data_IF_139343202430
#
_entry.id   IF_139343202430
#
_cell.length_a   1.000
_cell.length_b   1.000
_cell.length_c   1.000
_cell.angle_alpha   90.00
_cell.angle_beta   90.00
_cell.angle_gamma   90.00
#
_symmetry.space_group_name_H-M   'P 1'
#
loop_
_entity.id
_entity.type
_entity.pdbx_description
1 polymer ?
#
# COMPACT_ATOMS: atom_id res chain seq x y z
N UNK A 1 -14.02 37.77 5.58
CA UNK A 1 -14.81 36.02 5.24
C UNK A 1 -15.51 36.30 6.50
N UNK A 2 -16.63 35.33 5.86
CA UNK A 2 -17.91 35.28 6.96
C UNK A 2 -17.44 34.24 8.37
N UNK A 3 -17.67 34.50 9.45
CA UNK A 3 -18.19 33.43 10.64
C UNK A 3 -18.25 32.40 10.21
N UNK A 4 -19.12 32.12 9.66
CA UNK A 4 -19.89 31.14 8.90
C UNK A 4 -18.88 30.14 7.67
N UNK A 5 -18.48 30.71 6.90
CA UNK A 5 -17.13 30.16 6.10
C UNK A 5 -15.93 29.71 6.42
N UNK A 6 -15.57 30.15 7.53
CA UNK A 6 -14.44 30.11 8.71
C UNK A 6 -14.77 28.89 9.06
N UNK A 7 -15.27 28.86 9.70
CA UNK A 7 -16.37 27.38 10.65
C UNK A 7 -16.36 26.23 9.49
N UNK A 8 -16.84 26.44 8.39
CA UNK A 8 -16.78 25.21 7.03
C UNK A 8 -15.29 24.92 6.59
N UNK A 9 -14.56 26.15 6.52
CA UNK A 9 -13.17 26.35 5.94
C UNK A 9 -12.53 24.86 7.57
N UNK A 10 -12.69 25.00 8.06
CA UNK A 10 -11.70 24.62 9.17
C UNK A 10 -12.18 23.16 9.65
N UNK A 11 -13.70 23.03 9.39
CA UNK A 11 -14.23 21.51 9.48
C UNK A 11 -13.81 20.89 8.65
N UNK A 12 -13.92 21.30 7.10
CA UNK A 12 -13.54 20.69 5.63
C UNK A 12 -12.00 20.20 6.38
N UNK A 13 -10.89 21.03 7.03
CA UNK A 13 -9.45 21.03 7.10
C UNK A 13 -9.36 19.77 7.58
N UNK A 14 -10.05 19.43 8.87
CA UNK A 14 -10.13 18.78 9.94
C UNK A 14 -10.84 17.36 9.28
N UNK A 15 -11.00 17.13 9.19
CA UNK A 15 -12.01 16.44 8.36
C UNK A 15 -11.15 15.48 7.33
N UNK A 16 -10.52 16.59 6.32
CA UNK A 16 -9.67 15.92 5.16
C UNK A 16 -8.58 15.19 5.39
N UNK A 17 -8.17 15.30 6.72
CA UNK A 17 -6.95 14.70 6.99
C UNK A 17 -7.73 13.66 8.33
N UNK A 18 -8.49 13.34 8.61
CA UNK A 18 -9.04 12.16 9.52
C UNK A 18 -8.61 11.35 9.34
N UNK A 19 -8.30 10.28 8.28
CA UNK A 19 -7.72 9.13 8.26
C UNK A 19 -6.29 8.80 8.34
N UNK A 20 -5.64 10.21 8.18
CA UNK A 20 -3.95 9.93 8.30
C UNK A 20 -4.14 10.21 9.78
N UNK A 21 -4.88 11.16 10.40
CA UNK A 21 -4.76 10.82 12.34
C UNK A 21 -5.12 9.27 12.91
N UNK A 22 -6.16 8.85 11.93
CA UNK A 22 -6.44 7.47 12.68
C UNK A 22 -5.36 6.92 12.30
N UNK A 23 -5.17 6.74 11.38
CA UNK A 23 -3.94 5.62 10.99
C UNK A 23 -2.66 6.02 11.87
N UNK A 24 -2.17 7.35 11.72
CA UNK A 24 -0.87 7.38 12.28
C UNK A 24 -0.62 8.12 13.72
N UNK A 25 -2.16 8.60 14.52
CA UNK A 25 -2.14 9.06 15.23
C UNK A 25 -2.81 8.06 16.43
N UNK A 26 -4.36 7.72 16.36
CA UNK A 26 -5.14 6.79 17.42
C UNK A 26 -4.61 5.22 17.69
N UNK A 27 -4.64 4.95 15.89
CA UNK A 27 -4.67 3.47 16.24
C UNK A 27 -3.46 2.75 16.57
N UNK A 28 -2.05 3.41 16.61
CA UNK A 28 -0.81 3.27 17.07
C UNK A 28 -1.38 2.94 18.42
N UNK A 29 -1.34 4.08 18.70
CA UNK A 29 -1.10 4.35 20.46
C UNK A 29 -2.41 3.44 21.47
N UNK A 30 -3.53 3.23 20.90
CA UNK A 30 -4.55 2.16 20.79
C UNK A 30 -3.70 0.69 20.62
N UNK A 31 -3.42 0.61 19.52
CA UNK A 31 -2.17 -1.11 19.63
C UNK A 31 -1.79 -1.17 20.55
N UNK A 32 -0.67 -0.30 20.79
CA UNK A 32 0.17 -0.23 21.90
C UNK A 32 -0.65 -0.64 22.94
N UNK A 33 -1.50 -0.02 23.29
CA UNK A 33 -1.63 -0.40 24.73
C UNK A 33 -2.60 -1.29 24.76
N UNK A 34 -3.15 -1.78 24.24
CA UNK A 34 -3.99 -3.08 24.06
C UNK A 34 -2.96 -4.29 24.10
N UNK A 35 -2.17 -4.51 23.57
CA UNK A 35 -0.97 -5.18 23.31
C UNK A 35 -0.20 -5.49 24.50
N UNK A 36 0.40 -4.18 24.97
CA UNK A 36 1.02 -4.14 26.01
C UNK A 36 0.11 -4.79 27.50
N UNK A 37 -0.95 -4.47 27.53
CA UNK A 37 -1.45 -4.26 29.29
C UNK A 37 -2.43 -5.14 29.04
N UNK A 38 -3.25 -5.33 27.63
CA UNK A 38 -4.48 -6.16 27.60
C UNK A 38 -4.44 -7.88 26.90
N UNK A 39 -3.35 -8.03 25.82
CA UNK A 39 -2.55 -8.95 25.12
C UNK A 39 -3.67 -9.23 24.19
N UNK A 40 -4.38 -8.26 23.81
CA UNK A 40 -5.38 -8.03 22.33
C UNK A 40 -5.05 -7.45 21.26
N UNK A 41 -5.13 -8.10 20.07
CA UNK A 41 -5.17 -7.58 19.10
C UNK A 41 -6.01 -6.59 18.08
N UNK A 42 -6.54 -4.87 18.10
CA UNK A 42 -7.34 -4.53 17.68
C UNK A 42 -7.89 -5.39 15.73
N UNK A 43 -9.08 -5.48 15.88
CA UNK A 43 -9.42 -5.23 14.11
C UNK A 43 -10.02 -4.22 13.71
N UNK A 44 -8.97 -3.79 13.24
CA UNK A 44 -8.73 -2.46 12.31
C UNK A 44 -9.74 -2.55 10.85
N UNK A 45 -10.52 -3.86 10.79
CA UNK A 45 -11.60 -3.93 9.28
C UNK A 45 -12.53 -3.22 9.20
N UNK A 46 -12.95 -2.96 10.64
CA UNK A 46 -14.14 -1.79 11.17
C UNK A 46 -13.97 -0.94 11.50
N UNK A 47 -12.84 -0.19 11.71
CA UNK A 47 -12.46 0.59 11.90
C UNK A 47 -12.95 1.67 10.85
N UNK A 48 -12.44 1.07 9.25
CA UNK A 48 -12.74 1.41 8.13
C UNK A 48 -13.93 1.82 7.34
N UNK A 49 -15.28 0.90 8.15
CA UNK A 49 -16.05 1.37 8.25
C UNK A 49 -17.04 2.34 8.35
N UNK A 50 -15.92 3.56 9.25
CA UNK A 50 -16.13 4.54 9.75
C UNK A 50 -16.04 5.39 8.16
N UNK A 51 -15.28 5.42 7.33
CA UNK A 51 -15.03 6.35 6.42
C UNK A 51 -16.48 6.43 5.35
N UNK A 52 -17.01 5.32 5.10
CA UNK A 52 -18.53 5.79 4.44
C UNK A 52 -19.12 6.55 5.09
N UNK A 53 -19.31 6.52 6.19
CA UNK A 53 -20.38 6.75 7.24
C UNK A 53 -19.62 8.53 7.03
N UNK A 54 -18.97 8.88 7.51
CA UNK A 54 -18.35 10.12 7.65
C UNK A 54 -18.32 11.16 6.12
N UNK A 55 -18.51 10.17 4.92
CA UNK A 55 -18.65 10.63 3.54
C UNK A 55 -19.78 11.09 3.42
N UNK A 56 -21.03 10.19 3.51
CA UNK A 56 -22.47 10.36 3.47
C UNK A 56 -22.66 11.49 4.56
N UNK A 57 -22.18 11.51 5.99
CA UNK A 57 -22.79 12.74 6.87
C UNK A 57 -22.20 13.89 6.27
N UNK A 58 -20.79 14.25 5.72
CA UNK A 58 -19.71 15.29 5.34
C UNK A 58 -19.95 16.01 4.07
N UNK A 59 -20.14 14.79 3.00
CA UNK A 59 -20.24 15.24 1.33
C UNK A 59 -20.95 16.65 1.50
N UNK A 60 -20.62 17.44 1.15
CA UNK A 60 -21.39 18.82 0.99
C UNK A 60 -21.53 19.69 -0.58
N UNK A 61 -20.40 18.79 -1.36
CA UNK A 61 -20.05 19.16 -2.89
C UNK A 61 -20.15 18.38 -3.58
N UNK A 62 -20.05 19.07 -4.88
CA UNK A 62 -20.22 17.86 -6.14
C UNK A 62 -19.11 17.46 -6.25
N UNK A 63 -18.65 16.25 -6.81
CA UNK A 63 -17.58 15.43 -7.12
C UNK A 63 -17.18 16.03 -8.43
N UNK A 64 -16.04 15.88 -7.88
CA UNK A 64 -14.95 16.24 -9.30
C UNK A 64 -15.28 15.44 -10.77
N UNK A 65 -15.44 16.38 -11.58
CA UNK A 65 -15.59 15.55 -13.13
C UNK A 65 -14.97 14.53 -13.34
N UNK A 66 -13.38 14.82 -12.93
CA UNK A 66 -12.33 13.08 -13.26
C UNK A 66 -12.59 11.94 -12.50
N UNK A 67 -12.76 12.17 -10.97
CA UNK A 67 -13.04 11.39 -10.11
C UNK A 67 -14.50 10.46 -10.27
N UNK A 68 -15.55 11.69 -10.78
CA UNK A 68 -17.05 11.09 -10.75
C UNK A 68 -16.17 10.15 -12.15
N UNK A 69 -15.77 10.47 -13.44
CA UNK A 69 -15.56 9.35 -14.41
C UNK A 69 -14.82 8.28 -14.15
N UNK A 70 -14.17 8.29 -13.05
CA UNK A 70 -12.77 7.51 -12.62
C UNK A 70 -14.15 6.40 -12.06
N UNK A 71 -14.79 7.16 -11.14
CA UNK A 71 -16.11 6.11 -10.42
C UNK A 71 -16.77 5.25 -11.65
N UNK A 72 -17.34 6.13 -12.19
CA UNK A 72 -18.23 5.55 -12.96
C UNK A 72 -17.72 3.91 -14.34
N UNK A 73 -16.40 4.55 -14.40
CA UNK A 73 -15.19 3.17 -14.97
C UNK A 73 -15.55 1.99 -14.08
N UNK A 74 -14.64 2.41 -13.00
CA UNK A 74 -14.60 1.51 -11.65
C UNK A 74 -15.71 0.43 -11.78
N UNK A 75 -17.02 1.29 -11.40
CA UNK A 75 -18.31 0.52 -11.61
C UNK A 75 -18.89 -0.61 -12.28
N UNK A 76 -18.62 -0.39 -13.35
CA UNK A 76 -19.16 -0.87 -15.29
C UNK A 76 -18.24 -2.00 -14.86
N UNK A 77 -16.56 -1.73 -14.50
CA UNK A 77 -15.82 -2.83 -14.75
C UNK A 77 -16.21 -4.06 -12.92
N UNK A 78 -16.44 -3.58 -11.80
CA UNK A 78 -17.07 -3.86 -11.13
C UNK A 78 -18.32 -4.80 -11.60
N UNK A 79 -19.12 -4.41 -11.74
CA UNK A 79 -20.45 -4.61 -12.29
C UNK A 79 -19.71 -6.13 -13.62
N UNK A 80 -19.11 -5.79 -14.44
CA UNK A 80 -18.76 -6.86 -15.48
C UNK A 80 -18.09 -8.28 -14.70
N UNK A 81 -17.29 -7.73 -13.69
CA UNK A 81 -16.01 -8.78 -13.06
C UNK A 81 -16.84 -9.35 -12.11
N UNK A 82 -17.68 -8.90 -11.06
CA UNK A 82 -17.90 -9.41 -9.62
C UNK A 82 -19.82 -9.60 -9.64
N UNK A 83 -20.20 -8.64 -10.14
CA UNK A 83 -21.76 -9.02 -10.31
C UNK A 83 -22.33 -9.78 -11.25
N UNK A 84 -22.19 -9.97 -12.78
CA UNK A 84 -22.44 -10.49 -13.74
C UNK A 84 -22.42 -12.13 -13.65
N UNK A 85 -21.05 -12.46 -13.72
CA UNK A 85 -20.71 -13.51 -13.41
C UNK A 85 -21.55 -14.75 -12.08
N UNK A 86 -21.86 -13.51 -11.17
CA UNK A 86 -22.85 -14.35 -10.12
C UNK A 86 -23.98 -15.77 -10.58
N UNK A 87 -24.66 -14.68 -11.52
CA UNK A 87 -26.05 -15.13 -12.54
C UNK A 87 -25.81 -15.77 -13.36
N UNK A 88 -24.24 -16.27 -13.55
CA UNK A 88 -24.01 -17.60 -14.31
C UNK A 88 -22.65 -18.89 -13.71
N UNK A 89 -23.27 -18.57 -12.40
CA UNK A 89 -21.92 -19.33 -11.09
C UNK A 89 -22.96 -19.89 -10.34
N UNK A 90 -22.89 -20.94 -10.42
CA UNK A 90 -23.80 -22.05 -9.20
C UNK A 90 -23.04 -22.33 -7.78
N UNK A 91 -21.43 -21.91 -8.02
CA UNK A 91 -20.88 -21.99 -6.86
C UNK A 91 -19.94 -21.34 -6.39
N UNK A 92 -20.45 -20.21 -6.09
CA UNK A 92 -19.49 -18.96 -5.33
C UNK A 92 -19.58 -19.00 -3.70
N UNK A 93 -18.45 -18.42 -3.37
CA UNK A 93 -17.61 -18.63 -2.23
C UNK A 93 -17.81 -17.32 -1.79
N UNK A 94 -18.76 -16.94 -1.12
CA UNK A 94 -19.37 -15.63 -0.78
C UNK A 94 -18.32 -14.85 -0.16
N UNK A 95 -17.52 -15.61 1.01
CA UNK A 95 -16.18 -15.17 2.07
C UNK A 95 -14.84 -15.38 1.29
N UNK A 96 -14.52 -15.91 0.15
CA UNK A 96 -13.87 -15.60 -1.16
C UNK A 96 -14.19 -14.37 -1.97
N UNK A 97 -15.18 -14.47 -2.57
CA UNK A 97 -15.34 -12.83 -3.01
C UNK A 97 -15.72 -12.18 -2.53
N UNK A 98 -15.61 -11.60 -1.31
CA UNK A 98 -15.44 -10.56 -0.49
C UNK A 98 -14.28 -10.07 0.47
N UNK A 99 -12.93 -11.31 0.01
CA UNK A 99 -11.80 -10.96 0.33
C UNK A 99 -11.12 -10.75 -0.72
N UNK A 100 -11.65 -10.62 -2.21
CA UNK A 100 -11.18 -10.34 -3.67
C UNK A 100 -11.22 -9.44 -3.64
N UNK A 101 -12.88 -8.71 -3.27
CA UNK A 101 -13.08 -7.44 -3.65
C UNK A 101 -13.06 -6.21 -2.69
N UNK A 102 -12.02 -6.91 -1.98
CA UNK A 102 -11.68 -5.30 -0.12
C UNK A 102 -11.10 -4.39 -1.03
N UNK A 103 -9.92 -4.77 -2.12
CA UNK A 103 -8.94 -3.54 -2.55
C UNK A 103 -9.91 -2.41 -3.51
N UNK A 104 -10.90 -2.87 -4.26
CA UNK A 104 -11.97 -2.08 -4.74
C UNK A 104 -12.60 -1.57 -3.94
N UNK A 105 -13.04 -1.55 -2.71
CA UNK A 105 -13.87 -0.80 -1.97
C UNK A 105 -13.20 -0.11 -1.20
N UNK A 106 -11.61 -0.55 -0.70
CA UNK A 106 -10.77 0.79 -0.46
C UNK A 106 -10.72 1.97 -1.51
N UNK A 107 -10.49 1.66 -3.10
CA UNK A 107 -10.14 2.32 -3.90
C UNK A 107 -11.62 3.43 -4.39
N UNK A 108 -12.61 2.75 -3.95
CA UNK A 108 -13.97 3.34 -4.09
C UNK A 108 -13.86 4.36 -2.48
N UNK A 109 -13.93 4.48 -1.77
CA UNK A 109 -13.50 5.03 -0.50
C UNK A 109 -12.23 6.11 -0.97
N UNK A 110 -11.46 5.91 -0.89
CA UNK A 110 -10.33 6.59 -1.92
C UNK A 110 -10.26 7.51 -2.53
N UNK A 111 -10.76 7.61 -3.85
CA UNK A 111 -11.75 8.08 -5.02
C UNK A 111 -12.64 9.16 -4.07
N UNK A 112 -13.63 8.44 -3.21
CA UNK A 112 -14.99 9.75 -2.69
C UNK A 112 -14.42 10.53 -1.89
N UNK A 113 -13.56 10.24 -0.77
CA UNK A 113 -13.46 10.50 0.12
C UNK A 113 -12.08 12.10 -0.41
N UNK A 114 -11.01 11.51 -1.20
CA UNK A 114 -10.38 12.29 -2.05
C UNK A 114 -11.26 13.53 -2.76
N UNK A 115 -12.19 12.66 -3.88
CA UNK A 115 -12.93 13.67 -4.39
C UNK A 115 -14.14 14.67 -3.75
N UNK A 116 -14.48 14.31 -2.24
CA UNK A 116 -15.53 15.32 -1.49
C UNK A 116 -14.79 16.48 -0.51
N UNK A 117 -13.58 15.77 0.05
CA UNK A 117 -12.90 16.68 0.43
C UNK A 117 -11.63 16.99 0.54
N UNK A 118 -11.23 16.56 -1.05
CA UNK A 118 -9.66 17.21 -1.54
C UNK A 118 -8.76 16.36 -1.14
N UNK A 119 -7.50 16.96 -1.78
CA UNK A 119 -5.65 16.13 -1.46
C UNK A 119 -5.79 16.45 0.18
N UNK A 120 -4.98 15.27 0.62
CA UNK A 120 -4.83 15.26 2.20
C UNK A 120 -3.52 16.30 2.20
N UNK A 121 -3.05 17.06 3.56
CA UNK A 121 -2.03 17.48 3.53
C UNK A 121 -0.60 17.03 3.51
N UNK A 122 0.23 17.09 3.26
CA UNK A 122 2.11 16.24 3.52
C UNK A 122 2.48 16.70 4.43
N UNK A 123 2.10 18.11 5.31
CA UNK A 123 2.54 18.24 6.23
C UNK A 123 2.00 17.37 7.16
N UNK A 124 1.10 17.22 7.74
CA UNK A 124 0.04 16.34 8.05
C UNK A 124 0.16 14.57 8.16
N UNK A 125 0.62 13.91 6.60
CA UNK A 125 1.27 13.21 6.62
C UNK A 125 2.85 12.76 7.40
N UNK A 126 3.88 14.11 7.09
CA UNK A 126 4.61 13.58 7.99
C UNK A 126 4.60 13.79 9.28
N UNK A 127 4.34 14.69 9.48
CA UNK A 127 3.92 14.90 11.01
C UNK A 127 2.88 13.55 12.12
N UNK A 128 2.44 13.02 10.96
CA UNK A 128 1.91 11.62 11.80
C UNK A 128 2.70 10.41 11.63
N UNK A 129 3.40 10.19 10.53
CA UNK A 129 4.29 9.24 10.19
C UNK A 129 5.55 9.43 11.01
N UNK A 130 6.59 10.72 11.37
CA UNK A 130 7.05 10.89 13.05
C UNK A 130 6.43 10.62 14.18
N UNK A 131 5.35 10.53 14.15
CA UNK A 131 4.49 10.21 15.43
C UNK A 131 4.67 9.01 15.23
N UNK A 132 4.22 8.31 14.35
CA UNK A 132 4.06 6.61 14.46
C UNK A 132 5.12 5.96 14.64
N UNK A 133 6.37 6.46 14.14
CA UNK A 133 7.69 5.89 14.32
C UNK A 133 8.05 6.10 15.59
N UNK A 134 7.82 6.89 16.78
CA UNK A 134 8.10 6.98 17.72
C UNK A 134 7.30 6.34 18.53
N UNK A 135 5.97 6.26 18.68
CA UNK A 135 5.06 5.44 18.94
C UNK A 135 5.36 4.07 18.77
N UNK A 136 6.34 3.54 17.55
CA UNK A 136 6.41 2.46 17.31
C UNK A 136 7.91 1.56 17.65
N UNK A 137 8.75 2.60 18.05
CA UNK A 137 10.22 2.40 18.26
C UNK A 137 9.65 2.21 19.84
N UNK A 138 9.02 3.23 20.12
CA UNK A 138 8.87 2.84 22.10
C UNK A 138 8.18 1.42 22.36
N UNK A 139 7.34 1.09 21.66
CA UNK A 139 6.59 -0.07 21.52
C UNK A 139 7.36 -1.07 21.52
N UNK A 140 8.21 -1.20 20.58
CA UNK A 140 9.26 -2.33 20.73
C UNK A 140 10.11 -2.51 21.24
N UNK A 141 10.80 -1.27 21.85
CA UNK A 141 11.62 -1.02 23.22
C UNK A 141 11.30 -1.98 24.77
N UNK A 142 9.81 -1.03 24.52
CA UNK A 142 8.74 -2.01 26.06
C UNK A 142 8.66 -3.65 25.87
N UNK A 143 8.10 -4.22 24.45
CA UNK A 143 8.43 -5.09 24.13
C UNK A 143 9.27 -5.83 24.69
N UNK A 144 10.55 -5.64 24.12
CA UNK A 144 11.60 -6.48 24.33
C UNK A 144 11.96 -6.45 25.64
N UNK A 145 11.41 -5.17 26.50
CA UNK A 145 11.86 -5.33 28.15
C UNK A 145 11.14 -6.55 28.57
N UNK A 146 9.89 -6.32 28.47
CA UNK A 146 8.68 -7.17 28.76
C UNK A 146 8.78 -8.37 28.40
N UNK A 147 9.34 -8.62 27.28
CA UNK A 147 9.91 -10.48 26.91
C UNK A 147 11.08 -10.68 26.99
N UNK A 148 12.22 -10.12 27.43
CA UNK A 148 13.44 -10.34 27.67
C UNK A 148 14.69 -10.92 26.72
N UNK A 149 14.03 -10.32 25.29
CA UNK A 149 14.83 -10.44 24.23
C UNK A 149 13.58 -9.90 23.29
N UNK A 150 14.54 -9.16 21.86
CA UNK A 150 13.99 -8.84 20.63
C UNK A 150 13.52 -10.12 19.89
N UNK A 151 12.58 -9.61 19.12
CA UNK A 151 11.92 -11.07 18.39
C UNK A 151 11.12 -10.12 17.14
N UNK A 152 10.85 -10.99 15.74
CA UNK A 152 9.67 -10.58 15.02
C UNK A 152 8.51 -10.19 15.50
N UNK A 153 8.22 -11.35 16.29
CA UNK A 153 6.97 -11.68 16.74
C UNK A 153 6.35 -9.98 17.74
N UNK A 154 7.35 -9.89 18.28
CA UNK A 154 7.27 -8.65 19.06
C UNK A 154 7.10 -7.39 18.32
N UNK A 155 7.38 -7.06 17.06
CA UNK A 155 8.22 -6.22 16.57
C UNK A 155 6.47 -5.40 15.60
N UNK A 156 5.47 -6.58 15.63
CA UNK A 156 4.52 -6.22 15.55
C UNK A 156 3.35 -5.06 16.38
N UNK A 157 3.35 -3.59 16.13
CA UNK A 157 2.30 -2.80 16.53
C UNK A 157 0.81 -3.26 16.24
N UNK A 158 0.67 -3.01 14.95
CA UNK A 158 -0.85 -2.96 14.24
C UNK A 158 -1.51 -4.62 14.18
N UNK A 159 -0.11 -5.09 13.68
CA UNK A 159 -0.97 -6.32 13.12
C UNK A 159 0.31 -7.06 12.74
N UNK A 160 0.90 -7.40 11.12
CA UNK A 160 2.68 -7.90 11.24
C UNK A 160 3.46 -6.72 10.87
N UNK A 161 4.93 -6.99 11.64
CA UNK A 161 5.49 -6.30 11.43
C UNK A 161 5.97 -5.81 9.88
N UNK A 162 5.85 -6.10 8.81
CA UNK A 162 6.04 -5.84 7.23
C UNK A 162 5.12 -4.95 7.40
N UNK A 163 3.51 -5.32 7.31
CA UNK A 163 2.60 -3.71 7.25
C UNK A 163 2.90 -2.58 8.03
N UNK A 164 3.16 -2.89 9.03
CA UNK A 164 3.74 -1.77 9.58
C UNK A 164 5.03 -1.10 9.22
N UNK A 165 6.31 -1.73 8.59
CA UNK A 165 7.11 -1.08 7.97
C UNK A 165 6.78 -0.42 6.29
N UNK A 166 5.69 -0.81 5.75
CA UNK A 166 5.07 -0.37 5.13
C UNK A 166 4.09 0.67 5.34
N UNK A 167 3.29 0.86 6.28
CA UNK A 167 2.63 2.29 6.78
C UNK A 167 4.10 3.21 7.02
N UNK A 168 5.22 3.30 8.12
CA UNK A 168 6.16 3.64 8.06
C UNK A 168 6.89 4.28 6.78
N UNK A 169 6.78 3.49 5.64
CA UNK A 169 7.54 3.98 4.35
C UNK A 169 7.06 5.20 3.81
N UNK A 170 5.36 5.08 3.68
CA UNK A 170 4.36 6.35 2.72
C UNK A 170 4.87 7.77 3.71
N UNK A 171 4.72 7.85 4.79
CA UNK A 171 5.13 9.05 4.70
C UNK A 171 6.69 9.15 4.68
N UNK A 172 7.54 8.82 4.71
CA UNK A 172 8.98 8.99 4.25
C UNK A 172 8.88 9.12 3.09
N UNK A 173 7.93 9.08 1.72
CA UNK A 173 7.78 9.49 0.58
C UNK A 173 7.58 10.93 0.09
N UNK A 174 7.27 11.20 1.23
CA UNK A 174 6.66 12.74 1.44
C UNK A 174 8.32 13.46 2.23
N UNK A 175 9.15 12.86 2.63
CA UNK A 175 10.03 13.77 3.77
C UNK A 175 11.41 14.84 2.72
N UNK A 176 11.44 14.25 1.46
CA UNK A 176 11.84 15.05 0.91
C UNK A 176 11.17 16.30 -0.16
N UNK A 177 9.83 16.38 0.35
CA UNK A 177 8.95 17.83 -0.25
C UNK A 177 9.25 18.93 0.52
N UNK A 178 9.44 19.11 1.59
CA UNK A 178 10.22 20.55 2.41
C UNK A 178 11.34 20.54 2.51
N UNK A 179 11.97 21.43 2.04
CA UNK A 179 13.99 22.02 1.84
C UNK A 179 14.51 22.02 3.08
N UNK A 180 13.65 22.39 4.23
CA UNK A 180 13.73 22.62 5.48
C UNK A 180 14.03 21.21 6.59
N UNK A 181 13.44 20.12 5.88
CA UNK A 181 13.54 19.21 6.65
C UNK A 181 15.63 18.44 7.10
N UNK A 182 15.38 18.25 8.18
CA UNK A 182 17.44 18.20 8.80
C UNK A 182 16.99 16.70 8.27
N UNK A 183 18.78 16.43 8.45
CA UNK A 183 19.32 14.93 8.61
C UNK A 183 18.54 14.17 9.57
N UNK A 184 18.00 14.71 10.98
CA UNK A 184 17.59 13.99 12.47
C UNK A 184 16.23 13.98 11.86
N UNK A 185 15.55 14.12 11.09
CA UNK A 185 14.15 13.62 10.62
C UNK A 185 13.92 12.85 10.18
N UNK A 186 14.81 12.26 8.90
CA UNK A 186 14.90 10.65 8.46
C UNK A 186 15.27 9.38 9.60
N UNK A 187 16.12 9.79 10.62
CA UNK A 187 17.02 9.03 11.44
C UNK A 187 15.50 8.16 12.07
N UNK A 188 14.41 8.37 12.61
CA UNK A 188 12.97 7.60 13.40
C UNK A 188 12.48 6.74 12.40
N UNK A 189 12.58 6.94 10.93
CA UNK A 189 11.92 6.23 9.58
C UNK A 189 13.25 4.99 9.50
N UNK A 190 14.09 5.60 9.71
CA UNK A 190 15.30 4.34 9.44
C UNK A 190 15.14 3.37 10.58
N UNK A 191 15.00 3.72 11.73
CA UNK A 191 15.03 3.12 12.76
C UNK A 191 13.74 2.11 12.60
N UNK A 192 12.85 2.80 12.37
CA UNK A 192 11.72 2.27 12.67
C UNK A 192 11.63 0.90 11.19
N UNK A 193 12.16 0.83 10.03
CA UNK A 193 12.53 0.15 9.23
C UNK A 193 13.56 -0.78 9.74
N UNK A 194 14.60 -0.64 10.26
CA UNK A 194 15.16 -1.52 10.52
C UNK A 194 14.88 -2.40 11.68
N UNK A 195 14.41 -2.02 13.31
CA UNK A 195 13.71 -2.53 13.97
C UNK A 195 12.65 -3.61 13.39
N UNK A 196 11.24 -3.06 12.12
CA UNK A 196 10.99 -3.98 11.71
C UNK A 196 10.93 -5.29 11.68
N UNK A 197 12.18 -5.40 11.28
CA UNK A 197 12.83 -6.44 10.46
C UNK A 197 12.38 -7.40 9.28
N UNK A 198 12.11 -6.33 8.42
CA UNK A 198 11.10 -6.50 6.86
C UNK A 198 12.19 -5.92 6.05
N UNK A 199 12.75 -7.27 4.90
CA UNK A 199 13.63 -7.56 4.28
C UNK A 199 13.18 -6.40 3.26
N UNK A 200 12.07 -6.28 2.88
CA UNK A 200 11.69 -5.76 1.57
C UNK A 200 11.56 -4.22 2.18
N UNK A 201 11.49 -4.15 3.15
CA UNK A 201 11.26 -2.57 3.65
C UNK A 201 12.25 -1.85 3.78
N UNK A 202 13.81 -2.54 4.24
CA UNK A 202 14.99 -1.78 3.96
C UNK A 202 15.67 -1.84 2.55
N UNK A 203 15.13 -2.93 1.63
CA UNK A 203 15.57 -2.97 0.32
C UNK A 203 14.97 -1.37 -0.62
N UNK A 204 13.77 -1.02 -0.23
CA UNK A 204 12.54 0.01 -0.30
C UNK A 204 13.17 1.35 0.18
N UNK A 205 13.01 1.54 1.30
CA UNK A 205 13.84 2.55 2.11
C UNK A 205 15.14 2.87 1.13
N UNK A 206 16.46 2.50 0.71
CA UNK A 206 17.57 2.28 0.65
C UNK A 206 17.13 2.73 -1.41
N UNK A 207 16.45 2.03 -1.94
CA UNK A 207 16.24 2.81 -3.17
C UNK A 207 15.49 3.65 -3.48
N UNK A 208 14.20 4.34 -2.32
CA UNK A 208 14.27 5.81 -2.37
C UNK A 208 14.91 6.65 -2.20
N UNK A 209 15.71 6.53 -1.21
CA UNK A 209 16.61 6.97 -0.69
C UNK A 209 17.99 7.33 -1.42
N UNK A 210 18.08 6.35 -2.41
CA UNK A 210 19.33 6.36 -3.60
C UNK A 210 19.49 7.08 -4.44
N UNK A 211 17.72 6.49 -5.09
CA UNK A 211 17.25 7.04 -6.75
C UNK A 211 17.35 8.55 -6.90
N UNK A 212 17.20 9.55 -6.24
CA UNK A 212 17.57 10.61 -6.25
C UNK A 212 18.70 11.46 -6.71
N UNK A 213 19.67 9.98 -6.51
CA UNK A 213 21.15 10.56 -6.91
C UNK A 213 21.56 9.97 -7.76
N UNK A 214 20.91 8.31 -8.05
CA UNK A 214 21.14 7.57 -9.13
C UNK A 214 20.71 8.46 -10.36
N UNK A 215 19.38 9.20 -10.43
CA UNK A 215 19.49 10.23 -11.58
C UNK A 215 19.99 11.10 -11.89
N UNK A 216 20.72 11.74 -11.25
CA UNK A 216 21.60 12.87 -11.62
C UNK A 216 22.88 12.56 -11.41
N UNK A 217 23.48 11.12 -10.97
CA UNK A 217 24.95 10.74 -11.17
C UNK A 217 25.11 10.10 -12.49
N UNK A 218 26.38 10.65 -13.13
CA UNK A 218 27.29 9.89 -13.66
C UNK A 218 27.58 8.08 -14.08
N UNK A 219 27.81 7.99 -12.13
CA UNK A 219 28.11 7.01 -11.71
C UNK A 219 26.88 5.71 -11.43
N UNK A 220 26.58 5.88 -12.49
CA UNK A 220 24.82 5.09 -12.11
C UNK A 220 25.16 3.62 -11.25
N UNK A 221 26.09 2.39 -12.20
CA UNK A 221 26.56 1.24 -11.41
C UNK A 221 26.60 1.32 -10.17
N UNK A 222 27.63 2.00 -9.65
CA UNK A 222 28.05 2.26 -8.04
C UNK A 222 26.85 2.67 -7.50
N UNK A 223 26.10 3.16 -7.69
CA UNK A 223 24.47 3.53 -6.84
C UNK A 223 23.48 1.76 -6.79
N UNK A 224 23.50 1.49 -7.80
CA UNK A 224 23.32 -0.01 -8.06
C UNK A 224 24.19 -0.96 -7.10
N UNK A 225 25.25 -1.22 -7.11
CA UNK A 225 26.57 -1.51 -6.56
C UNK A 225 26.22 -1.50 -5.09
N UNK A 226 26.17 -0.25 -4.57
CA UNK A 226 25.41 0.30 -3.11
C UNK A 226 24.59 -0.57 -2.96
N UNK A 227 23.48 -0.44 -3.54
CA UNK A 227 21.78 -0.97 -2.89
C UNK A 227 22.41 -2.58 -2.71
N UNK A 228 22.86 -3.18 -3.74
CA UNK A 228 23.30 -5.03 -3.71
C UNK A 228 24.07 -5.36 -2.74
N UNK A 229 24.81 -4.32 -2.07
CA UNK A 229 25.37 -4.76 -0.89
C UNK A 229 24.94 -4.84 0.09
N UNK A 230 24.16 -3.65 0.22
CA UNK A 230 22.78 -3.74 1.73
C UNK A 230 22.33 -4.49 1.46
N UNK A 231 21.67 -4.73 0.63
CA UNK A 231 20.67 -5.59 0.49
C UNK A 231 21.60 -7.12 0.85
N UNK A 232 22.61 -7.34 0.48
CA UNK A 232 23.31 -9.06 0.29
C UNK A 232 24.01 -8.89 1.90
N UNK A 233 24.09 -7.72 2.55
CA UNK A 233 25.15 -7.45 4.21
C UNK A 233 23.59 -8.47 4.88
N UNK A 234 22.67 -7.78 4.35
CA UNK A 234 21.11 -7.61 5.07
C UNK A 234 20.57 -8.78 4.94
N UNK A 235 20.71 -9.39 4.04
CA UNK A 235 20.23 -10.96 3.87
C UNK A 235 21.04 -11.85 4.45
N UNK A 236 22.54 -12.20 4.61
CA UNK A 236 23.64 -12.75 4.73
C UNK A 236 23.57 -12.28 6.52
N UNK A 237 23.53 -11.36 7.04
CA UNK A 237 23.18 -11.69 8.47
C UNK A 237 22.21 -12.39 8.93
N UNK A 238 20.49 -11.99 7.90
CA UNK A 238 19.67 -12.39 8.45
C UNK A 238 19.57 -14.30 7.93
N UNK A 239 19.63 -14.87 7.05
CA UNK A 239 19.87 -16.22 6.93
C UNK A 239 20.96 -16.87 7.27
N UNK A 240 22.19 -16.79 7.88
CA UNK A 240 23.08 -17.53 9.30
C UNK A 240 22.40 -17.61 10.07
N UNK A 241 21.70 -16.14 10.68
CA UNK A 241 20.79 -16.59 11.97
C UNK A 241 19.71 -17.55 12.08
N UNK A 242 19.26 -17.72 10.64
CA UNK A 242 18.52 -18.90 10.95
C UNK A 242 18.44 -20.48 10.61
N UNK A 243 19.87 -20.54 10.04
CA UNK A 243 19.98 -22.29 8.92
C UNK A 243 18.90 -22.41 8.10
N UNK A 244 18.54 -21.15 7.15
CA UNK A 244 17.20 -21.64 6.27
C UNK A 244 18.94 -22.05 4.67
N UNK A 245 18.80 -23.50 4.91
CA UNK A 245 19.73 -23.93 3.65
C UNK A 245 19.28 -24.19 2.54
N UNK A 246 17.74 -23.74 2.56
CA UNK A 246 16.77 -24.10 1.05
C UNK A 246 16.20 -22.91 0.62
N UNK A 247 15.90 -22.85 -0.66
CA UNK A 247 15.80 -21.65 -1.39
C UNK A 247 13.99 -22.32 -1.43
N UNK A 248 13.74 -23.36 -1.56
CA UNK A 248 12.15 -23.80 -1.20
C UNK A 248 11.54 -23.77 0.01
N UNK A 249 12.57 -23.43 0.91
CA UNK A 249 11.89 -22.81 2.60
C UNK A 249 11.95 -21.13 2.75
N UNK A 250 11.57 -20.81 1.40
CA UNK A 250 11.17 -19.14 1.42
C UNK A 250 9.90 -19.59 0.65
N UNK A 251 9.00 -19.12 1.85
CA UNK A 251 7.77 -18.50 1.53
C UNK A 251 7.39 -18.09 -0.23
N UNK A 252 8.02 -17.21 -0.22
CA UNK A 252 7.54 -16.02 -1.57
C UNK A 252 8.20 -16.97 -2.86
N UNK A 253 9.19 -17.99 -2.72
CA UNK A 253 9.46 -18.91 -3.91
C UNK A 253 7.89 -19.78 -4.49
N UNK A 254 7.75 -20.52 -3.26
CA UNK A 254 6.55 -21.28 -3.10
C UNK A 254 5.31 -20.85 -3.58
N UNK A 255 4.62 -19.62 -3.39
CA UNK A 255 4.06 -17.93 -3.85
C UNK A 255 4.09 -18.14 -5.51
N UNK A 256 5.50 -18.39 -6.06
CA UNK A 256 5.40 -17.70 -7.42
C UNK A 256 5.58 -19.19 -8.07
N UNK A 257 5.83 -20.37 -7.82
CA UNK A 257 6.11 -21.66 -8.05
C UNK A 257 4.63 -21.90 -8.29
N UNK A 258 3.72 -21.89 -7.32
CA UNK A 258 2.54 -22.14 -7.37
C UNK A 258 1.47 -21.17 -8.74
N UNK A 259 1.97 -19.73 -8.81
CA UNK A 259 1.69 -19.14 -9.45
C UNK A 259 2.00 -19.61 -10.82
N UNK A 260 3.05 -19.90 -11.06
CA UNK A 260 3.84 -20.42 -12.65
C UNK A 260 2.87 -21.91 -13.04
N UNK A 261 2.42 -22.60 -11.95
CA UNK A 261 1.77 -23.73 -12.22
C UNK A 261 0.27 -23.08 -12.35
N UNK A 262 0.13 -22.62 -11.85
CA UNK A 262 -1.43 -22.11 -12.24
C UNK A 262 -1.55 -21.28 -13.78
N UNK A 263 -0.81 -20.28 -14.03
CA UNK A 263 -0.43 -20.15 -15.40
C UNK A 263 -0.10 -21.31 -16.60
N UNK A 264 0.47 -22.23 -16.09
CA UNK A 264 0.66 -22.81 -17.09
C UNK A 264 -0.11 -23.92 -17.55
N UNK A 265 -1.47 -24.22 -16.37
CA UNK A 265 -2.30 -24.75 -16.49
C UNK A 265 -4.19 -24.16 -17.18
N UNK A 266 -3.95 -23.09 -16.93
CA UNK A 266 -5.10 -21.90 -17.24
C UNK A 266 -5.22 -22.03 -18.36
N UNK A 267 -6.46 -21.71 -18.75
CA UNK A 267 -7.04 -21.60 -20.59
C UNK A 267 -6.36 -20.12 -20.45
N UNK A 268 -6.53 -20.46 -21.82
CA UNK A 268 -6.45 -18.75 -22.54
C UNK A 268 -6.59 -17.50 -22.43
N UNK A 269 -8.03 -17.89 -21.97
CA UNK A 269 -9.00 -16.67 -21.54
C UNK A 269 -8.77 -16.21 -20.30
N UNK A 270 -8.13 -17.19 -19.42
CA UNK A 270 -8.40 -16.96 -18.20
C UNK A 270 -7.06 -16.75 -17.44
N UNK A 271 -5.94 -16.84 -18.73
CA UNK A 271 -4.75 -15.99 -18.47
C UNK A 271 -4.83 -14.41 -18.71
N UNK A 272 -6.09 -13.96 -19.68
CA UNK A 272 -6.15 -12.73 -20.25
C UNK A 272 -7.20 -11.90 -19.88
N UNK A 273 -8.27 -12.32 -19.16
CA UNK A 273 -9.26 -11.73 -18.22
C UNK A 273 -9.32 -12.64 -16.96
N UNK A 274 -8.67 -13.21 -16.51
CA UNK A 274 -7.94 -13.81 -15.25
C UNK A 274 -9.11 -14.20 -14.89
N UNK A 275 -9.27 -15.35 -13.39
CA UNK A 275 -10.54 -15.74 -13.24
C UNK A 275 -11.69 -14.83 -12.54
N UNK A 276 -13.18 -15.88 -12.27
CA UNK A 276 -14.22 -15.02 -11.11
C UNK A 276 -13.88 -15.09 -10.40
N UNK A 277 -13.80 -14.11 -9.29
CA UNK A 277 -13.87 -14.03 -7.59
C UNK A 277 -14.68 -14.94 -7.19
N UNK A 278 -14.38 -15.13 -6.28
CA UNK A 278 -15.46 -16.36 -5.41
C UNK A 278 -15.27 -17.96 -5.63
N UNK A 279 -14.11 -17.93 -7.00
CA UNK A 279 -14.59 -19.33 -7.48
C UNK A 279 -13.25 -19.80 -6.90
N UNK A 280 -12.65 -21.07 -6.94
CA UNK A 280 -11.44 -21.69 -6.26
C UNK A 280 -11.20 -21.63 -8.11
N UNK A 281 -9.45 -21.34 -8.06
CA UNK A 281 -8.68 -21.42 -9.20
C UNK A 281 -8.65 -22.79 -9.49
N UNK A 282 -8.41 -23.03 -10.90
CA UNK A 282 -8.33 -24.50 -11.71
C UNK A 282 -7.04 -24.69 -11.33
N UNK A 283 -6.91 -25.78 -11.20
CA UNK A 283 -5.18 -26.41 -11.49
C UNK A 283 -4.60 -27.32 -10.51
N UNK A 284 -3.87 -27.92 -10.53
CA UNK A 284 -2.95 -29.15 -9.30
C UNK A 284 -1.99 -27.73 -8.30
N UNK A 285 -2.60 -28.72 -7.25
CA UNK A 285 -1.63 -27.87 -6.22
C UNK A 285 0.24 -28.62 -5.68
N UNK A 286 0.98 -27.63 -6.14
CA UNK A 286 2.13 -28.33 -5.66
C UNK A 286 2.21 -28.57 -4.13
N UNK A 287 2.86 -29.50 -4.02
CA UNK A 287 2.79 -30.49 -2.36
C UNK A 287 3.29 -29.01 -1.14
N UNK A 288 3.90 -28.78 -1.58
CA UNK A 288 4.98 -27.06 -0.81
C UNK A 288 4.15 -26.03 -0.57
N UNK A 289 2.76 -26.23 -1.30
CA UNK A 289 1.66 -24.97 -1.21
C UNK A 289 0.64 -25.52 -0.53
N UNK A 290 0.66 -27.00 -0.44
CA UNK A 290 -0.71 -27.45 0.72
C UNK A 290 -0.50 -27.22 1.95
N UNK A 291 0.09 -26.92 2.92
CA UNK A 291 0.49 -26.03 3.88
C UNK A 291 -0.21 -24.74 4.33
N UNK A 292 -0.51 -24.07 3.18
CA UNK A 292 -0.57 -22.43 2.89
C UNK A 292 -2.28 -23.14 2.87
N UNK A 293 -2.55 -23.65 2.20
CA UNK A 293 -4.01 -23.89 1.65
C UNK A 293 -4.80 -24.36 3.07
N UNK A 294 -4.92 -25.81 3.80
CA UNK A 294 -4.72 -25.93 4.45
C UNK A 294 -4.91 -24.80 5.86
N UNK A 295 -3.88 -24.20 6.28
CA UNK A 295 -3.82 -22.67 7.28
C UNK A 295 -5.31 -21.97 6.71
N UNK A 296 -4.95 -21.94 5.39
CA UNK A 296 -5.83 -20.99 4.67
C UNK A 296 -7.84 -20.94 5.46
N UNK A 297 -7.71 -22.70 4.88
CA UNK A 297 -9.17 -23.36 4.73
C UNK A 297 -9.93 -23.70 6.46
N UNK A 298 -8.55 -23.61 7.01
CA UNK A 298 -9.10 -23.62 8.67
C UNK A 298 -9.62 -22.38 9.51
N UNK A 299 -8.75 -21.20 8.91
CA UNK A 299 -9.16 -20.02 9.53
C UNK A 299 -10.48 -19.37 8.64
N UNK A 300 -10.48 -20.01 7.51
CA UNK A 300 -11.76 -18.63 6.88
C UNK A 300 -12.87 -20.03 6.34
N UNK A 301 -12.92 -21.28 7.19
CA UNK A 301 -13.72 -22.39 7.12
C UNK A 301 -14.43 -22.18 5.17
N UNK A 302 -13.57 -22.00 4.38
CA UNK A 302 -13.45 -22.68 2.74
C UNK A 302 -13.00 -23.71 2.18
N UNK A 303 -13.15 -23.97 1.33
CA UNK A 303 -12.41 -25.29 0.72
C UNK A 303 -12.37 -24.64 -0.59
N UNK A 304 -10.43 -24.46 -0.98
CA UNK A 304 -10.21 -24.66 -2.40
C UNK A 304 -8.93 -23.46 -2.02
N UNK A 305 -8.16 -23.41 -3.63
CA UNK A 305 -6.97 -22.52 -3.60
C UNK A 305 -7.81 -21.17 -4.03
N UNK A 306 -7.32 -19.68 -3.63
CA UNK A 306 -8.42 -18.52 -3.92
C UNK A 306 -7.22 -17.56 -4.04
N UNK A 307 -7.15 -16.81 -4.90
CA UNK A 307 -6.16 -15.35 -5.62
C UNK A 307 -5.61 -14.65 -3.97
N UNK A 308 -6.51 -14.64 -3.27
CA UNK A 308 -6.33 -13.88 -2.26
C UNK A 308 -4.84 -14.58 -0.65
N UNK A 309 -4.44 -15.93 -1.57
CA UNK A 309 -3.72 -16.92 -0.82
C UNK A 309 -2.58 -16.27 -1.02
N UNK A 310 -2.45 -15.79 -2.16
CA UNK A 310 -1.00 -15.01 -2.83
C UNK A 310 -0.36 -14.16 -1.94
N UNK A 311 0.59 -14.18 -1.50
CA UNK A 311 0.82 -12.30 -0.63
C UNK A 311 1.49 -11.70 -1.98
N UNK A 312 1.78 -11.63 -3.07
CA UNK A 312 1.94 -10.66 -4.19
C UNK A 312 0.65 -10.06 -4.62
N UNK A 313 0.36 -8.55 -4.56
CA UNK A 313 -0.55 -7.96 -4.93
C UNK A 313 -0.67 -8.08 -6.93
N UNK A 314 0.34 -8.22 -7.43
CA UNK A 314 0.68 -8.45 -8.90
C UNK A 314 0.08 -10.08 -9.44
N UNK A 315 0.77 -11.12 -8.46
CA UNK A 315 -0.21 -12.24 -8.78
C UNK A 315 -1.90 -11.97 -8.47
N UNK A 316 -1.88 -11.61 -7.39
CA UNK A 316 -3.35 -11.64 -7.20
C UNK A 316 -4.46 -10.87 -8.15
N UNK A 317 -3.61 -9.88 -9.04
CA UNK A 317 -4.24 -8.72 -10.01
C UNK A 317 -3.84 -10.01 -11.53
N UNK A 318 -2.61 -10.41 -11.33
CA UNK A 318 -3.09 -11.21 -12.84
C UNK A 318 -3.64 -12.49 -12.45
N UNK A 319 -4.25 -13.01 -11.80
CA UNK A 319 -5.16 -14.46 -11.82
C UNK A 319 -6.46 -13.63 -11.63
N UNK A 320 -6.77 -12.65 -11.41
CA UNK A 320 -8.34 -12.02 -10.88
C UNK A 320 -8.52 -11.51 -12.05
N UNK A 321 -7.78 -10.48 -12.71
CA UNK A 321 -7.85 -9.44 -13.68
C UNK A 321 -7.47 -9.84 -15.22
N UNK A 322 -6.52 -10.55 -14.88
CA UNK A 322 -5.49 -11.06 -16.16
C UNK A 322 -3.99 -10.92 -16.17
N UNK A 323 -3.07 -11.30 -16.68
CA UNK A 323 -2.13 -10.58 -16.87
C UNK A 323 -1.81 -9.67 -17.39
N UNK A 324 -2.30 -9.28 -18.58
CA UNK A 324 -2.30 -7.82 -19.02
C UNK A 324 -2.56 -6.74 -18.35
N UNK A 325 -3.34 -6.81 -17.28
CA UNK A 325 -3.98 -6.28 -16.34
C UNK A 325 -2.87 -5.68 -15.25
N UNK A 326 -2.48 -6.53 -15.12
CA UNK A 326 -1.05 -6.73 -14.01
C UNK A 326 0.02 -6.11 -14.90
N UNK A 327 0.55 -6.60 -15.98
CA UNK A 327 1.73 -5.61 -16.74
C UNK A 327 1.50 -3.98 -17.11
N UNK A 328 0.39 -3.67 -17.30
CA UNK A 328 -0.05 -2.46 -17.36
C UNK A 328 -0.15 -1.81 -16.48
N UNK A 329 -0.48 -1.91 -14.89
CA UNK A 329 -0.57 -1.40 -13.82
C UNK A 329 1.27 -1.26 -13.74
N UNK A 330 2.07 -2.72 -13.66
CA UNK A 330 3.64 -2.34 -13.98
C UNK A 330 4.29 -1.35 -14.75
N UNK A 331 3.83 -1.14 -15.50
CA UNK A 331 4.12 0.03 -16.70
C UNK A 331 3.78 1.16 -16.35
N UNK A 332 2.86 1.18 -15.98
CA UNK A 332 1.98 2.20 -15.39
C UNK A 332 3.17 2.97 -14.20
N UNK A 333 2.95 2.21 -13.46
CA UNK A 333 4.09 2.81 -12.20
C UNK A 333 5.57 2.86 -12.65
N UNK A 334 6.29 2.10 -13.31
CA UNK A 334 7.42 2.55 -13.88
C UNK A 334 7.02 3.87 -14.89
N UNK A 335 6.24 4.26 -15.64
CA UNK A 335 5.99 5.16 -15.80
C UNK A 335 5.76 6.58 -14.68
N UNK A 336 4.56 6.72 -14.16
CA UNK A 336 5.13 7.33 -12.96
C UNK A 336 6.69 7.88 -11.90
N UNK A 337 7.57 6.53 -12.09
CA UNK A 337 8.97 6.52 -11.55
C UNK A 337 9.68 7.50 -12.29
N UNK A 338 9.67 7.41 -14.08
CA UNK A 338 10.39 7.74 -14.66
C UNK A 338 10.07 9.29 -14.80
N UNK A 339 8.63 9.61 -15.23
CA UNK A 339 7.95 11.06 -15.70
C UNK A 339 7.38 11.72 -14.64
N UNK A 340 7.13 11.71 -13.53
CA UNK A 340 6.69 12.40 -12.19
C UNK A 340 7.91 13.15 -11.89
N UNK A 341 7.65 14.45 -12.19
CA UNK A 341 8.12 15.59 -11.66
C UNK A 341 7.95 16.25 -9.64
N UNK A 342 6.78 15.27 -9.60
CA UNK A 342 6.34 15.08 -8.14
C UNK A 342 6.76 14.05 -7.04
N UNK A 343 7.93 14.67 -6.45
CA UNK A 343 8.71 13.65 -5.51
C UNK A 343 7.97 12.36 -4.80
N UNK A 344 6.42 13.25 -4.03
CA UNK A 344 6.43 12.18 -3.25
C UNK A 344 5.60 11.27 -4.41
N UNK A 345 4.74 11.26 -5.37
CA UNK A 345 4.36 10.34 -6.06
C UNK A 345 5.16 9.36 -6.60
N UNK A 346 6.20 10.01 -7.43
CA UNK A 346 7.63 8.51 -7.46
C UNK A 346 7.99 7.92 -6.78
N UNK A 347 7.91 8.25 -5.46
CA UNK A 347 8.34 8.30 -4.66
C UNK A 347 7.32 6.52 -3.49
N UNK A 348 6.04 6.46 -4.02
CA UNK A 348 5.04 6.52 -3.74
C UNK A 348 5.11 5.10 -4.96
N UNK A 349 5.16 5.50 -6.07
CA UNK A 349 5.18 4.68 -7.38
C UNK A 349 6.61 3.17 -6.93
N UNK A 350 7.50 3.80 -7.08
CA UNK A 350 8.78 3.08 -6.36
C UNK A 350 8.45 2.18 -5.03
N UNK A 351 7.83 2.87 -4.19
CA UNK A 351 7.22 1.67 -2.87
C UNK A 351 6.13 0.60 -3.57
N UNK A 352 5.41 1.19 -3.92
CA UNK A 352 4.29 0.12 -4.92
C UNK A 352 5.29 -0.80 -5.94
N UNK A 353 6.06 -0.46 -6.67
CA UNK A 353 6.69 -1.29 -7.51
C UNK A 353 7.41 -2.62 -6.58
N UNK A 354 8.28 -2.23 -5.40
CA UNK A 354 8.72 -2.93 -4.66
C UNK A 354 7.67 -3.91 -3.80
N UNK A 355 6.91 -3.56 -3.18
CA UNK A 355 6.89 -4.16 -1.83
C UNK A 355 5.84 -4.86 -1.85
N UNK A 356 4.86 -4.38 -3.23
CA UNK A 356 3.71 -5.51 -4.04
C UNK A 356 3.91 -6.65 -4.46
N UNK A 357 5.35 -6.77 -4.78
CA UNK A 357 6.20 -8.25 -5.15
C UNK A 357 5.58 -9.02 -4.22
N UNK A 358 5.96 -8.65 -2.73
CA UNK A 358 5.76 -9.33 -1.63
C UNK A 358 4.68 -9.64 -0.64
N UNK A 359 3.87 -8.63 -0.84
CA UNK A 359 2.68 -8.09 0.12
C UNK A 359 1.58 -7.73 -0.45
N UNK A 360 0.45 -8.01 -0.09
CA UNK A 360 -0.69 -7.55 -1.09
C UNK A 360 -1.40 -6.57 -0.67
N UNK A 361 -0.19 -5.45 -0.99
CA UNK A 361 -0.51 -3.97 -0.57
C UNK A 361 -1.87 -3.50 -1.00
N UNK A 362 -2.40 -3.90 -1.58
CA UNK A 362 -4.33 -3.59 -2.02
C UNK A 362 -5.24 -3.93 -1.09
N UNK A 363 -5.28 -4.92 -0.46
CA UNK A 363 -5.66 -5.73 0.39
C UNK A 363 -5.52 -5.73 1.88
N UNK A 364 -4.74 -5.22 2.24
CA UNK A 364 -3.67 -5.22 3.74
C UNK A 364 -4.27 -4.08 4.43
N UNK A 365 -5.50 -4.39 5.35
CA UNK A 365 -6.43 -3.78 5.82
C UNK A 365 -5.65 -2.78 7.09
N UNK A 366 -4.89 -2.91 7.77
CA UNK A 366 -3.95 -1.14 8.18
C UNK A 366 -3.34 -0.43 6.82
N UNK A 367 -2.74 -0.98 6.05
CA UNK A 367 -1.97 -0.36 4.98
C UNK A 367 -2.62 0.27 3.88
N UNK A 368 -3.92 -0.30 3.50
CA UNK A 368 -4.14 -0.17 1.71
C UNK A 368 -4.76 1.01 1.77
N UNK A 369 -6.15 1.33 2.83
CA UNK A 369 -6.87 2.64 2.69
C UNK A 369 -5.94 3.45 2.58
N UNK A 370 -5.08 3.69 3.39
CA UNK A 370 -4.24 4.93 3.74
C UNK A 370 -2.93 4.78 2.33
N UNK A 371 -2.61 3.83 1.91
CA UNK A 371 -1.68 4.03 0.78
C UNK A 371 -2.45 4.42 -0.48
N UNK A 372 -3.79 4.21 -0.68
CA UNK A 372 -4.45 4.28 -1.87
C UNK A 372 -4.74 6.15 -1.51
N UNK A 373 -5.21 5.75 -0.34
CA UNK A 373 -5.55 7.49 0.26
C UNK A 373 -4.60 8.50 -0.46
N UNK A 374 -3.03 8.58 0.41
CA UNK A 374 -1.73 9.55 -0.16
C UNK A 374 -1.57 8.80 -1.61
N UNK A 375 -1.89 7.53 -2.10
CA UNK A 375 -1.30 7.45 -3.76
C UNK A 375 -2.35 8.50 -4.61
N UNK A 376 -3.58 8.74 -4.17
CA UNK A 376 -4.38 9.09 -5.18
C UNK A 376 -4.22 10.87 -4.73
N UNK A 377 -4.14 11.02 -3.03
CA UNK A 377 -3.50 12.60 -3.06
C UNK A 377 -2.36 12.60 -4.14
N UNK A 378 -1.68 12.15 -3.93
CA UNK A 378 -0.24 12.56 -5.08
C UNK A 378 -0.34 12.56 -5.71
N UNK A 379 -1.40 12.27 -6.94
CA UNK A 379 -1.93 11.76 -8.24
C UNK A 379 -2.49 13.37 -8.47
N UNK A 380 -3.49 13.49 -7.11
CA UNK A 380 -4.05 14.97 -7.46
C UNK A 380 -3.38 16.37 -7.70
N UNK A 381 -2.29 16.50 -6.61
CA UNK A 381 -1.30 17.31 -6.55
C UNK A 381 -0.26 17.34 -7.23
N UNK A 382 -0.22 16.22 -8.24
CA UNK A 382 1.26 16.07 -9.42
C UNK A 382 0.19 16.91 -10.49
N UNK A 383 -0.88 16.56 -10.99
CA UNK A 383 -1.81 17.43 -12.02
C UNK A 383 -2.00 18.91 -11.62
N UNK A 384 -2.13 18.74 -10.74
CA UNK A 384 -2.52 20.52 -9.98
C UNK A 384 -1.23 21.51 -10.75
N UNK A 385 -0.13 20.75 -10.06
CA UNK A 385 1.05 21.15 -10.31
C UNK A 385 1.30 21.60 -11.68
N UNK A 386 1.17 20.44 -12.27
CA UNK A 386 1.68 20.41 -13.99
C UNK A 386 0.60 21.82 -14.64
N UNK A 387 -0.42 21.51 -14.20
CA UNK A 387 -1.02 22.66 -14.65
C UNK A 387 -0.93 24.27 -14.61
N UNK A 388 -0.62 24.71 -13.31
CA UNK A 388 -0.07 25.63 -12.99
C UNK A 388 1.27 25.90 -13.33
N UNK A 389 2.07 25.16 -13.12
CA UNK A 389 3.31 25.40 -14.08
C UNK A 389 3.38 25.56 -15.57
N UNK A 390 2.15 25.25 -16.48
CA UNK A 390 1.66 25.45 -17.58
C UNK A 390 0.98 26.89 -18.06
N UNK A 391 0.33 26.94 -17.13
CA UNK A 391 -0.02 28.57 -16.92
C UNK A 391 0.29 29.84 -17.19
N UNK A 392 1.53 29.54 -16.23
CA UNK A 392 2.79 30.49 -16.03
C UNK A 392 3.49 30.40 -16.91
N UNK A 393 3.95 29.55 -17.50
CA UNK A 393 4.45 29.34 -18.88
C UNK A 393 3.79 30.28 -20.11
N UNK A 394 2.39 30.46 -20.11
CA UNK A 394 1.43 30.88 -21.20
C UNK A 394 1.57 32.57 -20.86
N UNK A 395 1.48 32.92 -19.32
CA UNK A 395 1.59 34.06 -19.29
C UNK A 395 2.36 34.87 -19.36
N UNK A 396 3.73 34.28 -18.80
CA UNK A 396 5.36 34.76 -19.64
C UNK A 396 5.54 34.87 -21.06
N UNK A 397 5.20 33.88 -21.57
CA UNK A 397 5.34 34.17 -23.27
C UNK A 397 4.19 35.16 -23.57
N UNK A 398 3.27 35.27 -23.29
CA UNK A 398 2.28 36.80 -23.80
C UNK A 398 3.28 38.12 -23.23
N UNK A 399 3.75 37.98 -21.72
CA UNK A 399 4.47 39.16 -21.62
C UNK A 399 5.70 39.48 -22.68
N UNK A 400 6.35 38.63 -22.85
CA UNK A 400 7.78 38.39 -24.13
C UNK A 400 7.34 39.19 -25.39
N UNK A 401 6.30 38.74 -25.94
CA UNK A 401 5.64 38.65 -26.93
C UNK A 401 5.15 40.60 -27.01
N UNK A 402 4.87 41.14 -26.01
CA UNK A 402 4.00 42.60 -26.07
C UNK A 402 5.73 43.56 -25.22
#
# INVERSE_FOLDING_TARGET
MDLKQNIILHQQTGIRNFPIKLAFYILPVLSAFSQLFLNIRPNYEVVWGILPILIILFARKKLNKYIFNVLCITTILIICKYIIPIFYTDNIVWRAWLMDIKWLYYLIIGLLWIGYFGAIDSKTIIRGGHFFCYVYITFIILMTLKTGHFSRGNSGLLDECNYDCFLVLIPFCYIYQNKSYERKQILPFILSVLMSTSKTGVMALGIIMVYPYYKKSKFKILYLGIIGIITIIWLYIFFIKRGVTDIESVDRAIFFAQFFNYVSQASFWDVIFGYFPGRPMSGSIIDSFVWYISEFEGRNNIIGCYPFYFHSTYMRIAIVWGIPVALALVYWLIRLVRKSNYIPLRNLALLMLLESISLSSLSLVNVSVIFILTFISAIMTSIRKTKISRNDTQDNTLLLVK
#
